data_IF_370313560233
#
_entry.id   IF_370313560233
#
_cell.length_a   1.000
_cell.length_b   1.000
_cell.length_c   1.000
_cell.angle_alpha   90.00
_cell.angle_beta   90.00
_cell.angle_gamma   90.00
#
_symmetry.space_group_name_H-M   'P 1'
#
loop_
_entity.id
_entity.type
_entity.pdbx_description
1 polymer ?
#
# COMPACT_ATOMS: atom_id res chain seq x y z
N UNK A 1 -29.93 10.00 8.32
CA UNK A 1 -29.29 10.39 9.32
C UNK A 1 -27.69 9.90 9.22
N UNK A 2 -27.31 11.28 8.39
CA UNK A 2 -26.44 11.61 7.71
C UNK A 2 -24.76 10.69 8.39
N UNK A 3 -24.24 9.69 7.59
CA UNK A 3 -22.85 8.92 8.38
C UNK A 3 -21.76 9.96 7.38
N UNK A 4 -21.66 11.02 8.43
CA UNK A 4 -20.99 12.63 8.09
C UNK A 4 -19.66 12.67 8.56
N UNK A 5 -18.56 11.44 8.07
CA UNK A 5 -17.07 11.56 8.90
C UNK A 5 -16.16 12.27 7.82
N UNK A 6 -16.66 12.84 6.92
CA UNK A 6 -16.28 14.05 6.33
C UNK A 6 -16.84 15.35 6.30
N UNK A 7 -17.53 15.62 6.98
CA UNK A 7 -17.89 16.88 7.16
C UNK A 7 -17.33 17.50 8.33
N UNK A 8 -15.63 17.82 8.26
CA UNK A 8 -14.96 18.91 8.31
C UNK A 8 -14.22 19.43 7.29
N UNK A 9 -14.70 20.63 6.74
CA UNK A 9 -13.86 21.12 5.82
C UNK A 9 -12.45 21.76 6.18
N UNK A 10 -11.74 21.15 5.46
CA UNK A 10 -10.38 21.79 5.42
C UNK A 10 -10.52 22.80 4.22
N UNK A 11 -10.15 23.75 4.87
CA UNK A 11 -10.31 25.32 4.36
C UNK A 11 -9.36 25.22 3.27
N UNK A 12 -9.26 24.86 1.64
CA UNK A 12 -8.85 25.22 0.67
C UNK A 12 -9.64 26.78 0.38
N UNK A 13 -8.80 27.88 0.64
CA UNK A 13 -9.32 29.17 -0.04
C UNK A 13 -8.20 29.18 -2.04
N UNK A 14 -9.04 29.73 -2.38
CA UNK A 14 -8.69 30.21 -4.00
C UNK A 14 -8.43 29.58 -4.66
N UNK A 15 -9.08 29.27 -5.60
CA UNK A 15 -8.53 28.87 -7.15
C UNK A 15 -10.13 28.95 -7.74
N UNK A 16 -10.51 30.05 -8.18
CA UNK A 16 -11.59 30.81 -8.89
C UNK A 16 -10.76 31.11 -10.30
N UNK A 17 -11.34 30.78 -11.30
CA UNK A 17 -11.75 31.82 -12.91
C UNK A 17 -11.16 31.05 -13.84
N UNK A 18 -12.67 30.06 -14.95
CA UNK A 18 -12.88 30.79 -15.88
C UNK A 18 -11.89 30.12 -17.16
N UNK A 19 -12.45 29.60 -18.09
CA UNK A 19 -13.56 29.16 -18.97
C UNK A 19 -12.87 29.28 -20.31
N UNK A 20 -12.75 28.37 -21.14
CA UNK A 20 -13.43 28.45 -22.59
C UNK A 20 -12.71 29.01 -23.50
N UNK A 21 -12.33 28.72 -24.84
CA UNK A 21 -12.78 28.99 -26.07
C UNK A 21 -12.48 27.84 -27.03
N UNK A 22 -13.48 27.41 -28.20
CA UNK A 22 -13.83 26.46 -28.95
C UNK A 22 -12.94 26.31 -30.34
N UNK A 23 -12.86 25.84 -31.11
CA UNK A 23 -12.69 26.26 -32.74
C UNK A 23 -11.26 24.48 -33.13
N UNK A 24 -12.18 23.83 -33.51
CA UNK A 24 -12.69 23.15 -35.26
C UNK A 24 -11.89 22.78 -36.28
N UNK A 25 -11.89 21.81 -36.79
CA UNK A 25 -11.62 21.86 -37.98
C UNK A 25 -11.64 20.47 -38.34
N UNK A 26 -12.01 19.16 -39.23
CA UNK A 26 -12.83 18.15 -39.54
C UNK A 26 -11.75 18.26 -40.98
N UNK A 27 -11.67 16.59 -41.02
CA UNK A 27 -11.16 16.44 -42.82
C UNK A 27 -10.37 14.69 -42.25
N UNK A 28 -10.11 13.76 -42.82
CA UNK A 28 -10.49 13.00 -43.79
C UNK A 28 -9.97 12.37 -44.63
N UNK A 29 -9.65 11.14 -44.33
CA UNK A 29 -9.23 9.98 -45.10
C UNK A 29 -8.11 9.39 -45.37
N UNK A 30 -6.90 8.80 -45.18
CA UNK A 30 -6.23 7.60 -46.93
C UNK A 30 -5.85 6.97 -45.55
N UNK A 31 -6.53 5.47 -46.19
CA UNK A 31 -5.68 4.03 -45.94
C UNK A 31 -5.05 4.28 -46.64
N UNK A 32 -3.40 3.45 -46.16
CA UNK A 32 -2.10 3.62 -47.82
C UNK A 32 -1.23 1.76 -46.31
N UNK A 33 -1.79 0.93 -47.16
CA UNK A 33 -0.45 -0.11 -46.63
C UNK A 33 0.75 -0.01 -47.02
N UNK A 34 1.39 -0.01 -46.06
CA UNK A 34 2.37 -0.20 -46.13
C UNK A 34 3.24 -1.22 -45.59
N UNK A 35 3.48 -2.52 -46.35
CA UNK A 35 4.26 -4.02 -45.85
C UNK A 35 5.55 -3.16 -46.20
N UNK A 36 6.14 -2.75 -44.63
CA UNK A 36 7.85 -2.31 -44.74
C UNK A 36 8.09 -3.75 -43.78
N UNK A 37 8.99 -4.62 -44.29
CA UNK A 37 9.36 -5.81 -43.77
C UNK A 37 9.97 -5.84 -42.16
N UNK A 38 9.21 -7.04 -41.73
CA UNK A 38 9.86 -7.43 -40.52
C UNK A 38 10.87 -7.72 -40.34
N UNK A 39 11.98 -6.60 -40.76
CA UNK A 39 13.48 -6.10 -40.03
C UNK A 39 13.36 -6.58 -38.17
N UNK A 40 13.52 -8.02 -37.95
CA UNK A 40 13.74 -8.02 -36.70
C UNK A 40 14.67 -6.87 -35.94
N UNK A 41 14.20 -6.37 -35.54
CA UNK A 41 14.24 -5.81 -34.33
C UNK A 41 15.53 -6.39 -33.14
N UNK A 42 16.09 -7.28 -33.35
CA UNK A 42 17.10 -7.38 -31.88
C UNK A 42 17.30 -6.69 -31.39
N UNK A 43 15.95 -6.29 -30.18
CA UNK A 43 16.34 -5.57 -28.86
C UNK A 43 17.87 -6.16 -28.56
N UNK A 44 18.43 -5.24 -28.35
CA UNK A 44 20.48 -5.18 -28.43
C UNK A 44 19.82 -5.84 -26.63
N UNK A 45 20.35 -6.91 -26.20
CA UNK A 45 20.75 -7.53 -25.00
C UNK A 45 20.56 -6.44 -24.16
N UNK A 46 19.44 -6.05 -22.74
CA UNK A 46 20.08 -4.71 -22.19
C UNK A 46 21.51 -5.55 -21.02
N UNK A 47 22.04 -4.41 -21.49
CA UNK A 47 23.40 -4.66 -20.40
C UNK A 47 22.91 -5.22 -18.63
N UNK A 48 23.62 -6.13 -18.62
CA UNK A 48 23.38 -7.07 -16.93
C UNK A 48 24.46 -7.05 -16.64
N UNK A 49 24.14 -6.29 -14.69
CA UNK A 49 25.25 -6.33 -13.99
C UNK A 49 24.88 -7.03 -13.01
N UNK A 50 25.18 -8.51 -12.57
CA UNK A 50 24.72 -9.74 -11.75
C UNK A 50 24.86 -8.98 -10.76
N UNK A 51 23.67 -8.86 -9.58
CA UNK A 51 23.55 -8.50 -8.41
C UNK A 51 24.18 -9.43 -7.28
N UNK A 52 24.86 -9.69 -6.28
CA UNK A 52 24.90 -9.80 -5.25
C UNK A 52 23.41 -9.94 -4.09
N UNK A 53 22.71 -10.95 -4.06
CA UNK A 53 21.49 -10.59 -3.01
C UNK A 53 21.95 -11.00 -1.97
N UNK A 54 23.07 -11.58 -1.64
CA UNK A 54 23.79 -12.04 -0.14
C UNK A 54 24.26 -11.03 0.32
N UNK A 55 24.79 -9.46 -0.51
CA UNK A 55 25.12 -8.47 -0.04
C UNK A 55 24.21 -7.49 1.01
N UNK A 56 24.36 -6.99 1.77
CA UNK A 56 23.21 -6.58 2.73
C UNK A 56 23.35 -5.58 1.44
N UNK A 57 24.06 -4.55 1.11
CA UNK A 57 23.87 -3.36 0.42
C UNK A 57 23.15 -3.31 -0.73
N UNK A 58 23.47 -4.45 -1.96
CA UNK A 58 23.25 -5.25 -2.79
C UNK A 58 21.56 -5.29 -2.82
N UNK A 59 21.40 -6.04 -1.85
CA UNK A 59 20.47 -6.78 -1.25
C UNK A 59 19.36 -5.33 -1.01
N UNK A 60 19.54 -4.42 -0.14
CA UNK A 60 18.70 -3.20 0.06
C UNK A 60 18.31 -2.51 -0.90
N UNK A 61 19.43 -2.10 -2.20
CA UNK A 61 19.35 -1.53 -3.39
C UNK A 61 18.36 -2.08 -4.25
N UNK A 62 18.30 -3.53 -4.55
CA UNK A 62 17.55 -4.11 -5.06
C UNK A 62 16.03 -3.81 -4.64
N UNK A 63 15.91 -3.89 -3.39
CA UNK A 63 14.61 -4.13 -2.22
C UNK A 63 14.12 -2.45 -2.71
N UNK A 64 15.01 -1.90 -2.85
CA UNK A 64 14.23 -0.15 -2.68
C UNK A 64 13.73 0.03 -4.54
N UNK A 65 14.46 -0.60 -5.49
CA UNK A 65 14.60 -0.66 -7.09
C UNK A 65 13.31 -1.15 -7.24
N UNK A 66 12.61 -2.44 -6.53
CA UNK A 66 11.51 -3.36 -6.57
C UNK A 66 10.25 -2.22 -5.80
N UNK A 67 10.10 -1.59 -5.47
CA UNK A 67 9.56 -1.51 -4.02
C UNK A 67 9.19 0.14 -4.68
N UNK A 68 10.49 0.97 -4.90
CA UNK A 68 10.06 2.29 -5.60
C UNK A 68 10.90 2.91 -6.67
N UNK A 69 12.01 4.20 -6.38
CA UNK A 69 12.76 3.96 -7.37
C UNK A 69 13.83 4.23 -6.92
N UNK A 70 15.59 4.38 -7.30
CA UNK A 70 16.25 5.07 -7.02
C UNK A 70 16.50 6.10 -7.15
N UNK A 71 15.97 6.65 -8.20
CA UNK A 71 15.63 8.37 -8.42
C UNK A 71 14.76 9.25 -6.98
N UNK A 72 15.49 9.88 -6.85
CA UNK A 72 14.61 10.54 -5.55
C UNK A 72 13.80 11.66 -5.88
N UNK A 73 13.45 11.96 -6.97
CA UNK A 73 12.66 12.73 -7.59
C UNK A 73 10.85 11.97 -7.94
N UNK A 74 11.39 11.11 -8.26
CA UNK A 74 10.24 10.09 -8.62
C UNK A 74 9.21 9.35 -7.89
N UNK A 75 7.89 9.20 -8.01
CA UNK A 75 7.28 8.77 -7.19
C UNK A 75 6.61 7.28 -7.73
N UNK A 76 6.44 6.31 -6.70
CA UNK A 76 6.54 4.60 -7.47
C UNK A 76 5.10 4.48 -6.84
N UNK A 77 3.80 4.68 -7.83
CA UNK A 77 2.83 4.28 -7.11
C UNK A 77 2.91 2.82 -7.10
N UNK A 78 2.11 2.16 -6.21
CA UNK A 78 1.38 0.78 -6.22
C UNK A 78 0.20 0.42 -5.91
N UNK A 79 -0.41 -0.66 -6.58
CA UNK A 79 -1.68 -1.15 -6.69
C UNK A 79 -1.45 -2.11 -5.98
N UNK A 80 -3.15 -2.43 -5.02
CA UNK A 80 -3.50 -3.44 -4.69
C UNK A 80 -4.82 -3.76 -4.49
N UNK A 81 -5.31 -5.13 -4.25
CA UNK A 81 -6.96 -5.41 -4.46
C UNK A 81 -6.89 -6.97 -4.37
N UNK A 82 -8.17 -7.14 -3.59
CA UNK A 82 -8.43 -8.53 -3.25
C UNK A 82 -9.65 -8.74 -2.67
N UNK A 83 -9.44 -9.78 -1.40
CA UNK A 83 -10.78 -10.23 -0.86
C UNK A 83 -9.92 -10.13 0.63
N UNK A 84 -11.05 -9.59 1.52
CA UNK A 84 -10.86 -10.05 3.21
C UNK A 84 -11.73 -11.34 3.54
N UNK A 85 -11.19 -12.20 4.25
CA UNK A 85 -11.68 -13.36 4.60
C UNK A 85 -12.21 -13.22 5.98
N UNK A 86 -13.25 -13.78 6.92
CA UNK A 86 -13.01 -13.88 8.60
C UNK A 86 -12.64 -15.70 8.85
N UNK A 87 -11.65 -15.62 8.95
CA UNK A 87 -11.29 -17.01 9.79
C UNK A 87 -12.12 -16.53 11.46
N UNK A 88 -13.03 -17.78 11.56
CA UNK A 88 -13.59 -17.84 13.26
C UNK A 88 -13.62 -18.70 14.37
N UNK A 89 -13.92 -19.66 13.17
CA UNK A 89 -13.52 -21.10 13.94
C UNK A 89 -13.13 -22.01 12.98
N UNK A 90 -11.65 -23.04 13.86
CA UNK A 90 -11.17 -23.98 13.01
C UNK A 90 -11.79 -24.50 11.98
N UNK A 91 -13.35 -25.17 12.16
CA UNK A 91 -13.82 -26.03 11.59
C UNK A 91 -15.04 -25.80 10.52
N UNK A 92 -14.66 -24.78 9.80
CA UNK A 92 -15.36 -23.54 9.23
C UNK A 92 -14.27 -23.08 8.34
N UNK A 93 -14.86 -23.37 6.95
CA UNK A 93 -14.18 -22.62 5.60
C UNK A 93 -13.84 -21.08 5.82
N UNK A 94 -12.69 -20.58 5.49
CA UNK A 94 -12.71 -19.15 5.85
C UNK A 94 -14.40 -18.47 4.68
N UNK A 95 -14.87 -17.51 5.24
CA UNK A 95 -15.89 -16.99 4.82
C UNK A 95 -15.29 -15.46 4.36
N UNK A 96 -15.78 -14.98 2.98
CA UNK A 96 -16.07 -13.52 2.27
C UNK A 96 -16.32 -13.19 2.67
N UNK A 97 -15.80 -11.72 3.01
CA UNK A 97 -16.68 -10.78 3.83
C UNK A 97 -17.04 -9.55 3.01
N UNK A 98 -15.73 -9.39 2.59
CA UNK A 98 -15.81 -8.27 1.88
C UNK A 98 -14.16 -7.96 0.70
N UNK A 99 -14.45 -7.20 -0.39
CA UNK A 99 -13.56 -6.93 -1.08
C UNK A 99 -12.56 -5.43 -0.31
N UNK A 100 -11.43 -5.27 -0.74
CA UNK A 100 -10.60 -4.28 -0.34
C UNK A 100 -9.54 -3.99 -1.95
N UNK A 101 -9.47 -3.00 -2.20
CA UNK A 101 -9.03 -2.03 -3.11
C UNK A 101 -8.34 -0.92 -2.96
N UNK A 102 -7.34 -0.58 -3.07
CA UNK A 102 -6.47 0.86 -2.67
C UNK A 102 -4.93 0.60 -3.89
N UNK A 103 -4.02 2.04 -2.87
CA UNK A 103 -3.07 2.06 -3.77
C UNK A 103 -1.78 2.53 -2.57
N UNK A 104 -0.40 2.98 -3.07
CA UNK A 104 0.24 3.72 -2.24
C UNK A 104 0.90 4.39 -3.11
N UNK A 105 1.73 5.22 -2.63
CA UNK A 105 2.37 6.27 -3.50
C UNK A 105 4.17 6.42 -2.62
N UNK A 106 4.77 5.70 -3.03
CA UNK A 106 6.27 5.56 -2.52
C UNK A 106 6.79 6.68 -3.32
N UNK A 107 8.22 7.35 -2.22
CA UNK A 107 9.11 8.30 -2.44
C UNK A 107 10.69 7.85 -1.84
N UNK A 108 11.17 7.49 -2.72
CA UNK A 108 12.52 7.33 -1.99
C UNK A 108 13.78 8.09 -1.80
N UNK A 109 14.72 8.18 -0.70
CA UNK A 109 15.67 9.27 -0.63
C UNK A 109 17.00 8.48 -0.30
N UNK A 110 17.97 8.64 -1.18
CA UNK A 110 19.22 8.01 -0.50
C UNK A 110 20.29 8.61 0.28
N UNK A 111 20.97 8.46 1.62
CA UNK A 111 21.21 9.08 1.98
C UNK A 111 23.04 9.01 1.74
N UNK A 112 24.01 10.06 2.23
CA UNK A 112 25.39 9.79 1.96
C UNK A 112 26.08 8.42 2.61
N UNK A 113 25.26 7.67 3.26
CA UNK A 113 25.53 6.53 3.86
C UNK A 113 25.62 5.24 3.31
N UNK A 114 24.14 5.54 2.42
CA UNK A 114 23.84 4.12 1.45
C UNK A 114 22.84 3.89 1.98
N UNK A 115 22.00 4.43 3.20
CA UNK A 115 20.40 4.30 3.80
C UNK A 115 19.89 4.93 2.38
N UNK A 116 18.41 4.48 2.89
CA UNK A 116 17.28 5.34 2.65
C UNK A 116 16.05 5.47 3.54
N UNK A 117 15.85 6.38 3.54
CA UNK A 117 14.39 6.68 3.93
C UNK A 117 13.10 6.74 2.88
N UNK A 118 12.39 6.13 3.32
CA UNK A 118 11.46 5.69 2.59
C UNK A 118 10.36 6.53 3.11
N UNK A 119 9.59 7.27 1.93
CA UNK A 119 7.92 7.88 2.28
C UNK A 119 6.88 7.51 1.20
N UNK A 120 6.00 6.93 2.19
CA UNK A 120 5.08 6.18 1.46
C UNK A 120 4.10 6.69 2.47
N UNK A 121 2.58 6.58 1.44
CA UNK A 121 1.29 6.90 1.87
C UNK A 121 0.27 6.24 0.74
N UNK A 122 -0.60 5.77 1.43
CA UNK A 122 -1.70 4.46 1.23
C UNK A 122 -3.02 4.57 2.14
N UNK A 123 -3.76 4.58 0.65
CA UNK A 123 -5.09 4.00 0.97
C UNK A 123 -5.71 2.94 0.92
N UNK A 124 -7.05 2.81 1.27
CA UNK A 124 -8.06 1.51 0.92
C UNK A 124 -8.98 1.92 1.00
N UNK A 125 -10.12 1.28 0.19
CA UNK A 125 -11.53 1.35 0.53
C UNK A 125 -11.79 -0.08 -0.03
N UNK A 126 -13.40 -0.38 0.60
CA UNK A 126 -13.77 -1.63 0.62
C UNK A 126 -15.03 -2.05 -0.37
N UNK A 127 -14.95 -2.56 -1.22
CA UNK A 127 -16.09 -3.40 -1.93
C UNK A 127 -17.21 -4.59 -1.22
N UNK A 128 -18.48 -4.63 -1.87
CA UNK A 128 -19.59 -5.19 -2.09
C UNK A 128 -18.86 -6.26 -3.55
N UNK A 129 -18.64 -7.66 -2.32
CA UNK A 129 -18.67 -8.74 -3.07
C UNK A 129 -19.19 -9.30 -4.34
N UNK A 130 -21.00 -8.78 -4.61
CA UNK A 130 -21.70 -8.73 -5.70
C UNK A 130 -21.76 -7.97 -6.76
N UNK A 131 -21.46 -6.62 -6.40
CA UNK A 131 -21.87 -5.69 -7.32
C UNK A 131 -19.91 -4.88 -7.27
N UNK A 132 -18.97 -5.64 -6.54
CA UNK A 132 -18.28 -4.85 -7.30
C UNK A 132 -17.94 -3.10 -6.95
N UNK A 133 -19.01 -2.69 -6.53
CA UNK A 133 -19.10 -1.18 -5.77
C UNK A 133 -18.93 -0.86 -4.25
N UNK A 134 -17.83 0.21 -4.47
CA UNK A 134 -17.57 0.79 -3.23
C UNK A 134 -18.31 1.42 -2.12
N UNK A 135 -18.28 0.61 -1.51
CA UNK A 135 -19.67 1.02 -0.24
C UNK A 135 -18.93 1.48 1.73
N UNK A 136 -20.28 2.29 2.28
CA UNK A 136 -20.01 3.36 2.94
C UNK A 136 -20.76 2.18 4.11
N UNK A 137 -21.17 1.58 4.00
CA UNK A 137 -22.40 0.04 4.95
C UNK A 137 -22.04 -0.76 4.58
N UNK A 138 -21.33 -1.79 5.26
CA UNK A 138 -21.81 -2.92 5.57
C UNK A 138 -22.38 -3.92 6.43
N UNK A 139 -22.96 -4.82 6.34
CA UNK A 139 -23.89 -5.30 7.16
C UNK A 139 -22.75 -6.42 8.11
N UNK A 140 -22.33 -6.51 8.94
CA UNK A 140 -21.65 -7.77 9.77
C UNK A 140 -22.07 -8.87 9.52
N UNK A 141 -22.02 -10.04 8.93
CA UNK A 141 -22.79 -11.92 8.63
C UNK A 141 -22.63 -12.44 9.90
N UNK A 142 -21.82 -12.25 11.16
CA UNK A 142 -21.60 -12.24 12.46
C UNK A 142 -23.08 -12.12 13.09
N UNK A 143 -22.55 -10.44 13.45
CA UNK A 143 -23.83 -10.02 14.52
C UNK A 143 -24.74 -9.18 14.14
N UNK A 144 -25.07 -8.85 12.72
CA UNK A 144 -25.77 -8.92 11.81
C UNK A 144 -26.22 -7.09 12.38
N UNK A 145 -24.98 -6.32 12.71
CA UNK A 145 -25.29 -5.45 12.69
C UNK A 145 -25.06 -4.62 11.04
N UNK A 146 -25.69 -3.56 11.32
CA UNK A 146 -25.17 -2.32 10.05
C UNK A 146 -24.07 -1.74 10.83
N UNK A 147 -22.81 -1.86 9.62
CA UNK A 147 -21.40 -0.71 10.31
C UNK A 147 -21.10 0.35 9.46
N UNK A 148 -20.78 1.69 9.62
CA UNK A 148 -20.22 2.31 8.92
C UNK A 148 -18.45 1.83 8.39
N UNK A 149 -18.84 2.05 7.12
CA UNK A 149 -16.89 1.59 6.48
C UNK A 149 -16.53 2.58 6.89
N UNK A 150 -15.30 2.40 7.65
CA UNK A 150 -14.18 3.29 7.45
C UNK A 150 -12.92 2.88 6.38
N UNK A 151 -12.64 3.36 5.65
CA UNK A 151 -11.23 3.35 4.45
C UNK A 151 -10.17 3.38 5.44
N UNK A 152 -9.02 2.86 4.90
CA UNK A 152 -7.79 3.07 5.83
C UNK A 152 -7.10 4.56 4.59
N UNK A 153 -6.33 5.58 5.13
CA UNK A 153 -5.99 6.30 4.96
C UNK A 153 -4.99 7.09 5.91
N UNK A 154 -3.99 6.14 5.42
CA UNK A 154 -2.64 6.52 6.67
C UNK A 154 -1.84 7.50 5.34
N UNK A 155 -1.85 8.73 6.51
CA UNK A 155 -0.62 9.70 5.72
C UNK A 155 0.65 9.59 5.36
N UNK A 156 0.55 9.45 6.35
CA UNK A 156 2.34 8.71 6.34
C UNK A 156 2.74 7.45 7.60
N UNK A 157 3.30 6.35 6.24
CA UNK A 157 4.09 5.41 7.01
C UNK A 157 5.40 5.47 6.52
N UNK A 158 6.01 6.02 7.18
CA UNK A 158 7.46 6.36 6.80
C UNK A 158 8.71 5.15 7.53
N UNK A 159 10.08 4.92 6.83
CA UNK A 159 10.96 3.68 7.34
C UNK A 159 12.37 4.11 6.75
N UNK A 160 13.16 4.37 7.88
CA UNK A 160 14.40 4.53 7.42
C UNK A 160 15.06 2.98 7.24
N UNK A 161 15.64 2.89 6.18
CA UNK A 161 16.26 1.44 5.74
C UNK A 161 17.66 1.51 5.91
N UNK A 162 18.45 0.98 6.86
CA UNK A 162 19.70 0.61 6.83
C UNK A 162 20.30 -0.59 6.88
N UNK A 163 21.77 -0.69 6.48
CA UNK A 163 22.94 -1.50 5.78
C UNK A 163 23.32 -1.77 8.01
N UNK A 164 22.79 -2.48 8.52
CA UNK A 164 23.62 -2.57 9.93
C UNK A 164 24.68 -3.95 9.71
N UNK A 165 25.89 -3.46 10.71
CA UNK A 165 26.86 -5.17 10.85
C UNK A 165 26.21 -5.78 11.35
N UNK A 166 25.18 -6.18 12.22
CA UNK A 166 24.38 -7.00 13.01
C UNK A 166 23.39 -7.70 12.32
N UNK A 167 22.91 -7.04 11.49
CA UNK A 167 21.36 -8.07 11.19
C UNK A 167 21.74 -7.88 9.45
N UNK A 168 22.33 -7.70 9.13
CA UNK A 168 22.18 -7.34 7.15
C UNK A 168 21.53 -6.42 6.85
N UNK A 169 20.38 -6.32 6.67
CA UNK A 169 19.92 -5.26 6.31
C UNK A 169 18.40 -5.34 7.64
N UNK A 170 18.60 -3.86 8.01
CA UNK A 170 17.76 -3.62 9.00
C UNK A 170 16.39 -2.03 8.67
N UNK A 171 15.60 -1.89 9.40
CA UNK A 171 14.67 -0.72 9.71
C UNK A 171 15.12 0.19 10.65
N UNK A 172 15.18 0.92 10.82
CA UNK A 172 15.91 2.18 12.12
C UNK A 172 14.47 2.72 12.31
N UNK A 173 14.24 2.08 13.83
CA UNK A 173 13.21 2.95 14.38
C UNK A 173 13.09 3.28 15.91
N UNK A 174 12.43 4.60 16.42
CA UNK A 174 12.53 5.38 17.08
C UNK A 174 11.62 4.40 18.43
N UNK A 175 11.83 4.18 19.67
CA UNK A 175 11.38 3.94 20.34
C UNK A 175 11.67 4.67 21.21
N UNK A 176 10.65 5.94 21.71
CA UNK A 176 10.30 6.87 22.91
C UNK A 176 12.31 7.27 23.20
N UNK A 177 13.18 8.30 21.95
CA UNK A 177 14.01 8.82 21.65
C UNK A 177 15.50 8.16 21.65
N UNK A 178 14.94 6.53 21.50
CA UNK A 178 15.69 5.44 21.08
C UNK A 178 16.03 5.34 19.95
N UNK A 179 16.70 5.16 18.98
CA UNK A 179 17.19 4.72 17.54
C UNK A 179 17.12 3.25 18.24
N UNK A 180 17.08 2.51 17.51
CA UNK A 180 17.14 1.01 17.28
C UNK A 180 16.96 -0.03 16.14
N UNK A 181 17.73 -0.40 15.92
CA UNK A 181 18.09 -1.09 14.55
C UNK A 181 16.98 -2.76 14.96
N UNK A 182 15.88 -2.76 13.71
CA UNK A 182 14.97 -4.07 14.02
C UNK A 182 15.13 -4.70 12.99
N UNK A 183 15.83 -6.39 12.31
CA UNK A 183 16.53 -6.74 11.29
C UNK A 183 15.25 -6.89 10.11
N UNK A 184 15.46 -6.94 9.51
CA UNK A 184 14.54 -6.23 7.76
C UNK A 184 15.01 -7.69 6.85
N UNK A 185 14.06 -8.15 6.92
CA UNK A 185 14.73 -9.89 6.30
C UNK A 185 13.75 -9.97 5.15
N UNK A 186 14.53 -9.79 4.33
CA UNK A 186 14.68 -9.63 2.53
C UNK A 186 14.78 -11.00 2.17
N UNK A 187 13.90 -11.58 1.80
CA UNK A 187 14.11 -13.00 1.15
C UNK A 187 14.15 -13.26 -0.87
N UNK A 188 15.14 -14.00 -1.47
CA UNK A 188 15.48 -13.76 -2.59
C UNK A 188 15.44 -15.21 -3.02
N UNK A 189 14.67 -15.71 -4.13
CA UNK A 189 14.95 -16.85 -5.16
C UNK A 189 15.29 -16.57 -6.39
N UNK A 190 15.91 -17.29 -7.22
CA UNK A 190 16.01 -16.87 -8.75
C UNK A 190 15.64 -18.01 -9.48
N UNK A 191 14.86 -17.83 -10.39
CA UNK A 191 14.88 -19.39 -11.43
C UNK A 191 15.30 -18.95 -13.17
N UNK A 192 15.93 -19.05 -13.27
CA UNK A 192 16.54 -18.33 -14.85
C UNK A 192 16.01 -16.39 -14.58
N UNK A 193 15.46 -16.00 -15.54
CA UNK A 193 15.27 -14.65 -15.75
C UNK A 193 14.31 -14.41 -14.20
N UNK A 194 13.53 -15.08 -13.73
CA UNK A 194 12.57 -14.90 -12.67
C UNK A 194 13.09 -14.46 -11.43
N UNK A 195 12.70 -13.06 -10.88
CA UNK A 195 13.17 -13.09 -9.16
C UNK A 195 12.03 -12.97 -8.64
N UNK A 196 12.40 -13.82 -7.61
CA UNK A 196 11.18 -13.86 -6.52
C UNK A 196 11.64 -12.80 -4.99
N UNK A 197 10.97 -11.98 -4.50
CA UNK A 197 11.23 -11.06 -3.45
C UNK A 197 10.26 -11.67 -2.30
N UNK A 198 10.65 -11.77 -1.12
CA UNK A 198 9.64 -11.79 0.04
C UNK A 198 10.03 -10.60 0.94
N UNK A 199 9.31 -10.16 1.88
CA UNK A 199 8.97 -9.57 2.92
C UNK A 199 7.85 -9.29 3.77
N UNK A 200 8.50 -9.35 4.91
CA UNK A 200 7.15 -9.61 6.09
C UNK A 200 7.52 -8.91 7.63
N UNK A 201 6.39 -8.13 7.87
CA UNK A 201 6.50 -7.66 9.10
C UNK A 201 5.14 -8.56 10.21
N UNK A 202 6.20 -8.94 11.09
CA UNK A 202 5.41 -10.00 12.06
C UNK A 202 5.04 -8.96 13.46
N UNK A 203 4.33 -8.35 13.83
CA UNK A 203 4.27 -7.12 14.86
C UNK A 203 3.16 -7.44 15.53
N UNK A 204 3.64 -7.32 17.62
CA UNK A 204 2.44 -7.30 18.40
C UNK A 204 2.96 -6.04 19.10
N UNK A 205 2.01 -5.37 19.82
CA UNK A 205 2.41 -3.92 20.20
C UNK A 205 1.10 -3.60 21.48
N UNK A 206 1.01 -2.53 21.76
CA UNK A 206 -0.09 -2.34 22.63
C UNK A 206 -1.14 -1.54 22.25
N UNK A 207 -2.57 -2.02 22.11
CA UNK A 207 -3.34 -1.14 21.58
C UNK A 207 -3.63 -0.10 22.02
N UNK A 208 -3.82 1.13 20.57
CA UNK A 208 -4.46 2.23 20.73
C UNK A 208 -5.85 2.09 20.79
N UNK A 209 -6.70 1.49 20.64
CA UNK A 209 -8.11 0.87 20.60
C UNK A 209 -8.10 0.18 22.05
N UNK A 210 -7.73 0.57 23.70
CA UNK A 210 -7.63 -0.37 24.53
C UNK A 210 -9.40 -0.89 24.98
N UNK A 211 -9.54 -1.98 25.40
CA UNK A 211 -11.03 -2.88 25.81
C UNK A 211 -11.58 -1.55 26.75
N UNK A 212 -10.85 -1.47 27.60
CA UNK A 212 -12.21 -0.32 28.40
C UNK A 212 -12.58 1.13 27.83
N UNK A 213 -11.76 1.41 26.75
CA UNK A 213 -11.87 2.71 26.17
C UNK A 213 -13.16 1.98 24.99
N UNK A 214 -12.70 0.96 24.24
CA UNK A 214 -13.51 1.18 22.95
C UNK A 214 -14.54 -0.74 22.90
N UNK A 215 -15.13 -0.94 24.35
CA UNK A 215 -15.57 -2.12 24.15
C UNK A 215 -16.00 -3.11 22.87
N UNK A 216 -16.30 -2.36 21.93
CA UNK A 216 -17.13 -2.83 20.62
C UNK A 216 -15.94 -2.89 19.79
N UNK A 217 -15.01 -2.25 19.46
CA UNK A 217 -14.08 -1.66 18.14
C UNK A 217 -12.74 -2.59 18.76
N UNK A 218 -12.73 -2.53 20.18
CA UNK A 218 -11.07 -3.27 20.54
C UNK A 218 -11.10 -4.54 20.34
N UNK A 219 -10.29 -5.06 19.85
CA UNK A 219 -9.66 -6.82 19.87
C UNK A 219 -9.03 -7.02 21.14
N UNK A 220 -8.77 -5.91 21.81
CA UNK A 220 -7.66 -6.45 22.47
C UNK A 220 -6.77 -5.33 23.23
N UNK A 221 -5.96 -6.06 24.31
CA UNK A 221 -5.04 -5.28 24.70
C UNK A 221 -3.80 -5.20 23.94
N UNK A 222 -3.22 -6.04 22.96
CA UNK A 222 -2.04 -6.41 22.13
C UNK A 222 -2.99 -6.47 20.88
N UNK A 223 -2.29 -5.60 20.10
CA UNK A 223 -2.81 -5.43 18.74
C UNK A 223 -1.85 -6.16 17.80
N UNK A 224 -2.08 -7.18 16.64
CA UNK A 224 -1.15 -8.90 16.54
C UNK A 224 -1.31 -8.25 14.96
N UNK A 225 -0.34 -8.08 14.27
CA UNK A 225 -0.58 -8.21 12.73
C UNK A 225 1.00 -8.64 12.20
N UNK A 226 0.37 -9.76 11.07
CA UNK A 226 1.26 -10.41 10.48
C UNK A 226 0.93 -9.12 8.70
N UNK A 227 1.87 -8.64 7.96
CA UNK A 227 1.71 -8.40 6.59
C UNK A 227 2.96 -8.90 5.81
N UNK A 228 2.51 -9.55 4.38
CA UNK A 228 3.39 -11.15 4.07
C UNK A 228 3.34 -10.42 2.25
N UNK A 229 3.99 -9.91 2.04
CA UNK A 229 4.33 -9.39 0.79
C UNK A 229 5.59 -10.74 0.01
N UNK A 230 5.11 -10.74 -1.28
CA UNK A 230 5.67 -11.94 -2.20
C UNK A 230 5.32 -10.97 -3.62
N UNK A 231 6.44 -10.82 -4.14
CA UNK A 231 6.68 -10.38 -5.41
C UNK A 231 7.57 -11.20 -6.66
N UNK A 232 7.16 -11.34 -7.39
CA UNK A 232 7.95 -11.89 -8.94
C UNK A 232 7.92 -10.89 -10.00
N UNK A 233 9.56 -10.42 -10.21
CA UNK A 233 9.97 -9.60 -11.44
C UNK A 233 11.02 -9.93 -12.43
N UNK A 234 11.42 -9.14 -13.20
CA UNK A 234 12.28 -9.45 -14.27
C UNK A 234 13.94 -9.16 -13.43
N UNK A 235 14.34 -10.53 -13.57
CA UNK A 235 15.99 -10.27 -12.80
C UNK A 235 17.11 -9.85 -13.51
N UNK A 236 16.72 -10.01 -15.60
CA UNK A 236 17.39 -8.84 -16.27
C UNK A 236 17.03 -7.38 -16.05
N UNK A 237 15.90 -6.95 -15.88
CA UNK A 237 15.54 -5.64 -15.29
C UNK A 237 15.96 -5.31 -13.99
N UNK A 238 16.03 -5.82 -13.45
CA UNK A 238 16.48 -5.57 -11.48
C UNK A 238 18.28 -5.81 -11.25
N UNK A 239 18.71 -6.05 -12.81
CA UNK A 239 20.31 -6.08 -13.01
C UNK A 239 20.71 -5.20 -13.82
N UNK A 240 19.75 -4.77 -14.71
CA UNK A 240 19.88 -3.40 -15.95
C UNK A 240 20.89 -2.11 -15.08
N UNK A 241 21.66 -1.60 -15.02
CA UNK A 241 21.95 -0.20 -15.04
C UNK A 241 21.49 0.90 -15.17
N UNK A 242 20.64 0.49 -16.10
CA UNK A 242 20.01 2.14 -16.75
C UNK A 242 18.50 1.57 -15.92
N UNK A 243 18.12 0.76 -15.16
CA UNK A 243 16.69 0.77 -14.88
C UNK A 243 16.89 1.48 -13.17
N UNK A 244 16.01 2.63 -12.92
CA UNK A 244 16.15 2.84 -11.49
C UNK A 244 15.11 2.53 -10.63
N UNK A 245 14.04 1.94 -11.08
CA UNK A 245 12.93 1.19 -10.70
C UNK A 245 12.31 -0.01 -11.73
N UNK A 246 12.63 -1.15 -11.14
CA UNK A 246 11.98 -2.21 -12.43
C UNK A 246 10.39 -2.72 -11.73
N UNK A 247 9.87 -3.20 -12.44
CA UNK A 247 8.48 -3.50 -12.31
C UNK A 247 8.21 -4.91 -11.67
N UNK A 248 7.30 -4.65 -10.95
CA UNK A 248 6.85 -6.36 -10.46
C UNK A 248 5.08 -6.49 -10.42
N UNK A 249 5.19 -7.66 -10.80
CA UNK A 249 3.52 -7.89 -9.87
C UNK A 249 4.05 -8.83 -8.71
N UNK A 250 2.68 -9.03 -7.83
CA UNK A 250 3.01 -9.96 -6.28
C UNK A 250 1.59 -9.95 -5.94
N UNK A 251 1.28 -10.45 -4.50
CA UNK A 251 0.46 -10.81 -3.65
C UNK A 251 1.19 -9.93 -2.21
N UNK A 252 0.03 -9.04 -1.81
CA UNK A 252 -0.19 -8.77 -0.26
C UNK A 252 -0.97 -9.92 0.53
N UNK A 253 -0.85 -10.30 1.44
CA UNK A 253 -1.40 -11.16 2.72
C UNK A 253 -1.20 -10.23 3.61
N UNK A 254 -2.34 -10.22 4.29
CA UNK A 254 -2.48 -9.69 5.92
C UNK A 254 -3.38 -10.40 6.34
N UNK A 255 -2.59 -11.17 8.20
CA UNK A 255 -3.83 -11.66 9.10
C UNK A 255 -3.45 -10.51 10.35
N UNK A 256 -4.75 -10.07 10.70
CA UNK A 256 -4.67 -9.17 11.64
C UNK A 256 -6.03 -9.60 12.66
N UNK A 257 -6.60 -8.65 13.71
CA UNK A 257 -7.95 -9.05 14.12
C UNK A 257 -8.53 -8.07 13.10
N UNK A 258 -10.04 -8.59 13.78
CA UNK A 258 -11.06 -7.48 12.95
C UNK A 258 -10.99 -6.09 13.00
N UNK A 259 -11.60 -5.26 12.17
CA UNK A 259 -11.02 -3.55 11.78
C UNK A 259 -12.01 -3.58 12.97
N UNK A 260 -11.33 -2.57 13.60
CA UNK A 260 -12.62 -1.58 14.38
C UNK A 260 -14.17 -1.40 14.58
N UNK A 261 -14.23 -1.12 13.15
CA UNK A 261 -15.47 -0.89 12.27
C UNK A 261 -15.97 -1.79 11.98
N UNK A 262 -16.03 -3.14 12.58
CA UNK A 262 -16.66 -3.88 12.44
C UNK A 262 -17.49 -4.39 13.33
N UNK A 263 -17.32 -4.06 14.80
CA UNK A 263 -17.95 -3.74 16.23
C UNK A 263 -17.96 -5.45 16.18
N UNK A 264 -16.58 -6.36 16.18
CA UNK A 264 -16.57 -7.64 16.48
C UNK A 264 -16.28 -7.70 17.96
N UNK A 265 -15.61 -6.48 18.30
CA UNK A 265 -14.79 -6.50 19.68
C UNK A 265 -13.59 -7.36 20.27
N UNK A 266 -13.67 -8.27 20.97
CA UNK A 266 -13.23 -9.23 21.46
C UNK A 266 -13.37 -10.58 20.71
N UNK A 267 -13.92 -10.76 19.94
CA UNK A 267 -14.61 -12.05 19.28
C UNK A 267 -13.38 -12.96 18.98
N UNK A 268 -13.38 -13.76 19.21
CA UNK A 268 -12.45 -15.07 18.55
C UNK A 268 -12.26 -14.75 17.12
N UNK A 269 -11.26 -15.15 16.38
CA UNK A 269 -11.10 -14.85 14.98
C UNK A 269 -10.10 -14.23 14.37
N UNK A 270 -9.86 -13.92 13.21
CA UNK A 270 -9.05 -13.03 12.40
C UNK A 270 -9.56 -12.40 11.09
N UNK A 271 -9.31 -11.43 10.81
CA UNK A 271 -8.74 -11.26 9.22
C UNK A 271 -7.78 -11.79 8.53
N UNK A 272 -8.44 -12.46 7.11
CA UNK A 272 -6.95 -13.40 6.49
C UNK A 272 -7.56 -12.23 5.24
N UNK A 273 -6.42 -11.30 4.45
CA UNK A 273 -6.29 -9.76 3.16
C UNK A 273 -5.63 -11.62 2.64
N UNK A 274 -6.65 -11.44 1.01
CA UNK A 274 -5.86 -12.17 0.11
C UNK A 274 -5.73 -11.10 -1.30
N UNK A 275 -4.77 -10.87 -1.48
CA UNK A 275 -4.39 -9.39 -2.65
C UNK A 275 -3.78 -9.63 -3.53
N UNK A 276 -3.63 -9.72 -4.98
CA UNK A 276 -2.74 -9.17 -5.64
C UNK A 276 -2.03 -7.92 -5.78
N UNK A 277 -1.01 -7.64 -6.01
CA UNK A 277 -0.52 -6.49 -6.27
C UNK A 277 0.41 -5.91 -7.19
N UNK A 278 0.92 -4.89 -7.57
CA UNK A 278 1.24 -4.18 -8.92
C UNK A 278 1.98 -2.86 -8.97
N UNK A 279 3.09 -3.40 -9.32
CA UNK A 279 3.59 -1.32 -9.67
C UNK A 279 3.01 -1.18 -10.77
N UNK A 280 2.58 0.75 -10.15
CA UNK A 280 2.33 1.03 -12.00
C UNK A 280 3.28 2.44 -11.89
N UNK A 281 2.89 2.67 -13.20
CA UNK A 281 4.22 3.53 -14.25
C UNK A 281 3.78 4.86 -13.92
N UNK A 282 2.50 4.87 -13.31
CA UNK A 282 1.98 6.36 -13.20
C UNK A 282 0.35 6.30 -12.36
N UNK A 283 0.24 7.35 -11.70
CA UNK A 283 -1.15 7.39 -11.07
C UNK A 283 -2.47 7.46 -12.01
N UNK A 284 -2.39 7.62 -13.25
CA UNK A 284 -2.95 7.40 -14.48
C UNK A 284 -3.75 5.99 -14.94
N UNK A 285 -2.41 5.09 -14.30
CA UNK A 285 -3.27 3.76 -14.83
C UNK A 285 -3.79 3.00 -13.31
N UNK A 286 -4.05 3.98 -12.42
CA UNK A 286 -5.10 3.03 -11.48
C UNK A 286 -6.60 2.92 -12.10
N UNK A 287 -7.43 1.87 -11.49
CA UNK A 287 -8.25 1.49 -11.53
C UNK A 287 -9.61 2.90 -11.62
N UNK A 288 -10.61 3.34 -12.23
CA UNK A 288 -10.99 4.47 -12.96
C UNK A 288 -12.19 4.63 -11.59
N UNK A 289 -12.35 3.78 -10.68
CA UNK A 289 -13.47 3.51 -9.94
C UNK A 289 -12.27 3.89 -8.69
N UNK A 290 -11.56 3.52 -8.40
CA UNK A 290 -10.41 3.79 -7.19
C UNK A 290 -9.63 5.32 -7.32
N UNK A 291 -9.66 5.53 -8.84
CA UNK A 291 -9.26 6.92 -9.18
C UNK A 291 -10.02 8.09 -8.37
N UNK A 292 -11.49 7.54 -8.87
CA UNK A 292 -12.68 8.27 -8.74
C UNK A 292 -13.06 8.61 -7.28
N UNK A 293 -12.99 7.50 -6.62
CA UNK A 293 -13.06 8.00 -5.04
C UNK A 293 -12.15 8.67 -4.34
N UNK A 294 -10.79 8.10 -4.85
CA UNK A 294 -9.51 8.53 -4.46
C UNK A 294 -9.71 10.17 -4.55
N UNK A 295 -10.36 10.60 -5.81
CA UNK A 295 -10.42 12.65 -6.24
C UNK A 295 -11.46 13.16 -5.36
N UNK A 296 -12.49 12.35 -5.27
CA UNK A 296 -13.42 12.81 -4.46
C UNK A 296 -13.32 13.13 -2.50
N UNK A 297 -12.54 11.79 -2.21
CA UNK A 297 -12.48 12.15 -0.39
C UNK A 297 -11.30 12.15 -0.02
N UNK A 298 -10.11 11.37 -0.72
CA UNK A 298 -8.59 11.68 -0.12
C UNK A 298 -7.90 12.10 -1.37
N UNK A 299 -7.56 13.71 -1.94
CA UNK A 299 -6.93 13.82 -3.25
C UNK A 299 -5.73 14.14 -2.92
N UNK A 300 -5.18 14.25 -1.36
CA UNK A 300 -4.04 14.16 -1.47
C UNK A 300 -2.82 12.63 -0.86
N UNK A 301 -4.13 11.56 -1.20
CA UNK A 301 -3.14 10.27 -1.72
C UNK A 301 -2.84 10.01 -3.17
N UNK A 302 -2.52 10.99 -3.76
CA UNK A 302 -1.92 10.87 -5.15
C UNK A 302 -0.08 10.90 -5.31
N UNK A 303 0.03 11.69 -4.04
CA UNK A 303 1.43 11.52 -3.76
C UNK A 303 1.70 11.22 -3.13
N UNK A 304 3.49 11.05 -2.64
CA UNK A 304 4.24 10.60 -1.47
C UNK A 304 4.11 11.98 -0.75
N UNK A 305 4.43 11.76 0.70
CA UNK A 305 4.94 12.46 1.90
C UNK A 305 5.57 13.23 1.41
N UNK A 306 5.73 14.26 1.49
CA UNK A 306 6.54 15.46 1.09
C UNK A 306 8.20 15.00 2.68
N UNK A 307 9.47 15.69 2.07
CA UNK A 307 10.25 15.75 3.10
C UNK A 307 10.19 16.03 4.28
N UNK A 308 8.97 17.24 4.29
CA UNK A 308 8.95 18.05 5.76
C UNK A 308 8.03 17.26 6.58
N UNK A 309 7.68 16.22 5.94
CA UNK A 309 6.68 14.93 6.81
C UNK A 309 7.98 14.17 7.96
N UNK A 310 9.38 13.94 7.57
CA UNK A 310 10.40 13.06 8.55
C UNK A 310 10.09 13.66 9.86
N UNK A 311 10.55 12.19 10.31
CA UNK A 311 10.14 12.42 11.70
C UNK A 311 8.97 12.19 12.26
N UNK A 312 7.65 12.75 11.73
CA UNK A 312 6.53 12.49 12.68
C UNK A 312 6.31 11.66 12.98
N UNK A 313 5.09 11.26 13.48
CA UNK A 313 4.67 9.99 13.73
C UNK A 313 3.92 8.95 12.95
N UNK A 314 4.40 7.75 12.23
CA UNK A 314 3.93 7.25 11.24
C UNK A 314 2.32 6.82 11.85
N UNK A 315 1.51 6.89 10.75
CA UNK A 315 -0.15 5.87 11.10
C UNK A 315 0.21 5.01 10.51
N UNK A 316 -1.29 4.33 11.65
CA UNK A 316 -1.58 2.74 11.08
C UNK A 316 -3.72 3.27 11.02
N UNK A 317 -3.92 2.14 10.76
CA UNK A 317 -5.55 2.26 10.71
C UNK A 317 -6.24 2.34 11.84
N UNK A 318 -5.18 1.80 12.48
CA UNK A 318 -5.82 1.47 14.24
C UNK A 318 -5.95 3.62 15.06
N UNK A 319 -4.67 3.59 14.68
CA UNK A 319 -4.94 5.14 14.78
C UNK A 319 -5.22 6.14 14.48
N UNK A 320 -5.15 5.95 13.43
CA UNK A 320 -6.09 6.87 12.21
C UNK A 320 -7.53 6.59 12.72
N UNK A 321 -8.30 5.66 12.98
CA UNK A 321 -9.61 5.22 13.42
C UNK A 321 -9.56 5.91 15.23
N UNK A 322 -8.41 5.39 15.35
CA UNK A 322 -9.00 5.62 17.41
C UNK A 322 -8.67 7.56 17.20
N UNK A 323 -8.35 8.44 16.41
CA UNK A 323 -8.01 9.46 16.16
C UNK A 323 -9.73 10.46 15.54
N UNK A 324 -9.87 9.79 14.66
CA UNK A 324 -11.46 10.13 13.93
C UNK A 324 -12.75 9.51 14.33
N UNK A 325 -12.85 8.77 15.20
CA UNK A 325 -14.01 7.66 15.73
C UNK A 325 -14.05 8.46 17.41
N UNK A 326 -15.17 8.10 17.48
CA UNK A 326 -15.57 8.16 18.95
C UNK A 326 -16.33 6.72 19.71
N UNK A 327 -15.80 6.40 20.86
CA UNK A 327 -15.79 4.42 21.17
C UNK A 327 -17.09 4.55 21.40
N UNK A 328 -18.02 3.71 20.97
CA UNK A 328 -19.18 2.87 20.82
C UNK A 328 -19.54 2.23 22.56
N UNK A 329 -21.10 2.94 23.04
CA UNK A 329 -21.00 2.39 24.33
C UNK A 329 -21.49 0.74 24.26
N UNK A 330 -21.25 0.09 25.48
CA UNK A 330 -21.32 -1.65 25.19
C UNK A 330 -22.79 -1.57 24.89
N UNK A 331 -22.90 -3.18 24.27
CA UNK A 331 -24.12 -3.31 23.73
C UNK A 331 -24.89 -4.06 25.30
#
# INVERSE_FOLDING_TARGET
MDSNWMNKPHTRRDALGSMLMAGSMAGGGLLLSACAGSGGLQKAKAERVPVDLKDPAQSLRTFIKLTGDLDPVKETPGWFGGTIFGDTQRNRPLMPLIGVEGFGVVRTEVQPDGSFKVFNRECAFYKDLKTGEFIDKWTNPYTKEVCDVKPIHNLTVNAHLIVSEKFGTAIEMDFDGKLMAVPLRLGWETFGDKLFSTFEVHTAFPSELTPEKWPRESAGKVLRIAEIFQRFASLAEVENPATTSADYSGTWTRVGPWLPWMRQGQADGSLLFRTFMTKLSGIDQLPAGLRRITEERLPEFFQAPPASSWGSKNDSSFSVYAKESTPLPPK
#
